data_IF_282930769874
#
_entry.id   IF_282930769874
#
_cell.length_a   1.000
_cell.length_b   1.000
_cell.length_c   1.000
_cell.angle_alpha   90.00
_cell.angle_beta   90.00
_cell.angle_gamma   90.00
#
_symmetry.space_group_name_H-M   'P 1'
#
loop_
_entity.id
_entity.type
_entity.pdbx_description
1 polymer ?
#
# COMPACT_ATOMS: atom_id res chain seq x y z
N UNK A 1 25.20 -2.35 6.44
CA UNK A 1 24.25 -2.87 7.58
C UNK A 1 23.37 -4.41 6.61
N UNK A 2 22.36 -3.42 6.35
CA UNK A 2 21.06 -4.03 6.13
C UNK A 2 21.71 -5.11 5.02
N UNK A 3 22.71 -5.16 4.22
CA UNK A 3 23.54 -7.03 3.50
C UNK A 3 23.50 -8.21 4.76
N UNK A 4 24.41 -7.25 5.66
CA UNK A 4 24.97 -8.08 7.06
C UNK A 4 23.51 -8.53 7.88
N UNK A 5 22.33 -7.62 8.20
CA UNK A 5 21.27 -8.15 8.95
C UNK A 5 20.83 -8.90 8.04
N UNK A 6 20.33 -9.29 6.86
CA UNK A 6 19.34 -10.20 6.27
C UNK A 6 20.45 -11.13 5.53
N UNK A 7 21.76 -11.45 5.56
CA UNK A 7 22.51 -12.04 5.25
C UNK A 7 22.54 -12.57 3.48
N UNK A 8 22.17 -11.54 2.62
CA UNK A 8 22.07 -11.32 1.52
C UNK A 8 22.62 -10.15 0.19
N UNK A 9 23.66 -10.88 -0.08
CA UNK A 9 24.86 -9.89 -0.66
C UNK A 9 24.44 -9.23 -1.96
N UNK A 10 22.96 -9.94 -2.60
CA UNK A 10 21.97 -8.95 -3.75
C UNK A 10 21.28 -7.47 -3.33
N UNK A 11 21.31 -7.49 -2.20
CA UNK A 11 20.35 -6.29 -1.25
C UNK A 11 20.94 -5.24 -1.51
N UNK A 12 22.49 -5.04 -1.53
CA UNK A 12 23.37 -4.05 -1.27
C UNK A 12 23.27 -3.07 -2.72
N UNK A 13 23.46 -3.57 -3.85
CA UNK A 13 22.95 -2.81 -4.98
C UNK A 13 21.55 -2.52 -5.36
N UNK A 14 20.81 -3.21 -5.10
CA UNK A 14 19.19 -3.14 -5.35
C UNK A 14 18.86 -2.05 -4.60
N UNK A 15 19.00 -1.68 -2.93
CA UNK A 15 19.15 -0.62 -2.10
C UNK A 15 19.88 0.62 -2.55
N UNK A 16 20.65 0.49 -3.63
CA UNK A 16 21.44 1.34 -4.45
C UNK A 16 20.63 2.13 -5.61
N UNK A 17 20.19 1.05 -6.04
CA UNK A 17 19.04 1.66 -7.31
C UNK A 17 17.69 1.98 -6.94
N UNK A 18 17.13 1.51 -5.96
CA UNK A 18 16.04 2.11 -5.90
C UNK A 18 16.46 3.78 -4.94
N UNK A 19 17.02 3.65 -4.32
CA UNK A 19 17.33 4.81 -3.94
C UNK A 19 17.83 6.01 -4.96
N UNK A 20 18.71 5.74 -5.78
CA UNK A 20 17.85 6.40 -7.49
C UNK A 20 16.94 6.96 -7.73
N UNK A 21 16.24 5.65 -7.62
CA UNK A 21 14.54 5.73 -8.05
C UNK A 21 13.98 6.76 -7.35
N UNK A 22 14.26 7.01 -5.93
CA UNK A 22 13.38 7.90 -5.31
C UNK A 22 13.69 9.14 -5.57
N UNK A 23 15.78 9.88 -5.94
CA UNK A 23 15.81 10.67 -6.98
C UNK A 23 15.34 11.32 -7.64
N UNK A 24 14.60 10.48 -8.78
CA UNK A 24 14.13 10.07 -10.15
C UNK A 24 12.35 10.76 -9.74
N UNK A 25 12.05 9.99 -8.60
CA UNK A 25 10.60 10.24 -7.95
C UNK A 25 10.30 11.97 -7.84
N UNK A 26 11.57 12.16 -6.63
CA UNK A 26 11.71 13.84 -6.82
C UNK A 26 11.55 14.72 -7.58
N UNK A 27 11.66 14.60 -9.19
CA UNK A 27 11.37 15.26 -10.03
C UNK A 27 9.77 15.34 -10.47
N UNK A 28 9.48 14.25 -10.47
CA UNK A 28 7.54 14.18 -10.76
C UNK A 28 7.08 14.33 -9.33
N UNK A 29 7.69 14.86 -8.21
CA UNK A 29 6.20 15.33 -7.24
C UNK A 29 5.53 16.42 -7.59
N UNK A 30 6.41 18.05 -8.06
CA UNK A 30 6.29 19.34 -7.92
C UNK A 30 4.80 19.20 -9.17
N UNK A 31 5.41 18.72 -10.51
CA UNK A 31 4.24 18.68 -11.70
C UNK A 31 3.30 18.29 -11.37
N UNK A 32 3.51 16.85 -10.41
CA UNK A 32 2.31 16.34 -10.40
C UNK A 32 1.25 16.55 -9.39
N UNK A 33 1.87 17.51 -8.62
CA UNK A 33 1.47 18.20 -7.20
C UNK A 33 0.07 19.43 -8.23
N UNK A 34 1.07 20.03 -9.14
CA UNK A 34 0.38 21.37 -9.82
C UNK A 34 -0.89 20.54 -10.43
N UNK A 35 -0.79 19.36 -11.33
CA UNK A 35 -1.84 19.23 -11.82
C UNK A 35 -2.76 18.72 -11.15
N UNK A 36 -2.51 17.92 -10.11
CA UNK A 36 -3.64 17.12 -9.05
C UNK A 36 -4.68 18.57 -8.79
N UNK A 37 -3.53 19.59 -8.55
CA UNK A 37 -4.16 20.89 -7.47
C UNK A 37 -5.30 21.63 -8.75
N UNK A 38 -4.66 21.95 -10.18
CA UNK A 38 -5.44 22.01 -11.37
C UNK A 38 -6.57 21.24 -11.44
N UNK A 39 -6.74 19.87 -11.19
CA UNK A 39 -7.80 19.32 -11.29
C UNK A 39 -7.97 18.65 -12.46
N UNK A 40 -6.70 18.34 -13.16
CA UNK A 40 -6.64 17.76 -14.61
C UNK A 40 -6.25 15.93 -14.23
N UNK A 41 -7.18 15.36 -13.46
CA UNK A 41 -6.94 13.78 -13.59
C UNK A 41 -7.23 13.61 -14.54
N UNK A 42 -7.89 13.58 -15.34
CA UNK A 42 -7.73 12.69 -16.96
C UNK A 42 -6.21 12.73 -17.42
N UNK A 43 -5.91 13.98 -17.67
CA UNK A 43 -4.10 13.71 -18.38
C UNK A 43 -3.46 13.33 -17.20
N UNK A 44 -3.31 12.94 -15.43
CA UNK A 44 -2.85 12.14 -15.08
C UNK A 44 -3.13 10.99 -14.59
N UNK A 45 -4.50 10.31 -15.03
CA UNK A 45 -5.15 9.00 -15.01
C UNK A 45 -3.80 8.55 -16.58
N UNK A 46 -4.25 8.90 -17.60
CA UNK A 46 -3.73 8.62 -18.82
C UNK A 46 -2.29 7.93 -18.69
N UNK A 47 -1.37 9.26 -18.46
CA UNK A 47 -0.13 9.08 -18.40
C UNK A 47 -0.01 7.85 -16.98
N UNK A 48 0.07 7.96 -16.12
CA UNK A 48 -0.34 6.63 -15.05
C UNK A 48 -0.48 5.82 -15.82
N UNK A 49 -1.63 5.47 -16.14
CA UNK A 49 -1.83 4.12 -16.78
C UNK A 49 -1.00 3.72 -18.06
N UNK A 50 -0.70 4.37 -19.01
CA UNK A 50 0.34 4.06 -19.92
C UNK A 50 1.58 4.21 -19.53
N UNK A 51 2.29 4.42 -18.25
CA UNK A 51 3.68 4.37 -17.83
C UNK A 51 3.55 2.88 -17.00
N UNK A 52 2.39 2.62 -16.53
CA UNK A 52 2.53 1.31 -15.72
C UNK A 52 1.91 0.41 -16.64
N UNK A 53 1.14 0.60 -17.63
CA UNK A 53 0.91 -0.97 -18.75
C UNK A 53 2.81 -0.88 -19.52
N UNK A 54 3.63 -0.01 -19.23
CA UNK A 54 4.38 -0.02 -20.04
C UNK A 54 5.83 -0.94 -19.19
N UNK A 55 5.67 -0.13 -17.64
CA UNK A 55 6.18 -1.20 -16.79
C UNK A 55 5.98 -2.22 -16.66
N UNK A 56 4.80 -3.06 -16.62
CA UNK A 56 4.58 -4.50 -16.88
C UNK A 56 5.05 -5.14 -17.48
N UNK A 57 5.16 -4.48 -19.04
CA UNK A 57 5.02 -5.39 -20.17
C UNK A 57 6.97 -5.45 -20.21
N UNK A 58 7.55 -4.23 -19.49
CA UNK A 58 8.85 -4.61 -19.61
C UNK A 58 8.98 -5.62 -18.56
N UNK A 59 8.44 -5.59 -16.95
CA UNK A 59 8.41 -6.73 -16.32
C UNK A 59 8.99 -8.07 -17.17
N UNK A 60 7.57 -8.37 -17.78
CA UNK A 60 7.79 -9.44 -18.25
C UNK A 60 8.62 -9.56 -19.34
N UNK A 61 8.70 -8.85 -19.94
CA UNK A 61 10.00 -9.01 -21.05
C UNK A 61 11.40 -9.32 -20.68
N UNK A 62 11.93 -8.31 -19.23
CA UNK A 62 12.84 -8.81 -18.65
C UNK A 62 12.88 -9.89 -17.84
N UNK A 63 11.70 -10.61 -17.30
CA UNK A 63 11.74 -11.68 -16.90
C UNK A 63 11.97 -13.25 -17.74
N UNK A 64 11.65 -12.80 -18.52
CA UNK A 64 11.58 -14.04 -19.96
C UNK A 64 12.88 -13.87 -20.25
N UNK A 65 13.72 -12.78 -20.35
CA UNK A 65 15.59 -13.02 -20.58
C UNK A 65 15.91 -13.26 -19.34
N UNK A 66 15.26 -13.86 -18.34
CA UNK A 66 16.29 -14.68 -17.00
C UNK A 66 16.81 -13.06 -15.81
N UNK A 67 16.64 -11.85 -16.27
CA UNK A 67 17.37 -11.03 -15.70
C UNK A 67 16.91 -11.09 -13.88
N UNK A 68 16.19 -12.12 -13.62
CA UNK A 68 15.60 -12.30 -12.41
C UNK A 68 15.26 -11.26 -11.86
N UNK A 69 15.60 -10.66 -10.14
CA UNK A 69 15.45 -9.36 -9.70
C UNK A 69 14.98 -8.42 -10.16
N UNK A 70 16.13 -8.03 -10.74
CA UNK A 70 16.31 -6.60 -11.98
C UNK A 70 15.09 -6.58 -12.76
N UNK A 71 14.40 -7.83 -13.13
CA UNK A 71 13.43 -7.65 -13.28
C UNK A 71 12.02 -6.67 -12.92
N UNK A 72 12.14 -6.52 -12.07
CA UNK A 72 11.58 -5.86 -10.98
C UNK A 72 11.93 -4.08 -10.64
N UNK A 73 13.25 -4.56 -10.67
CA UNK A 73 13.77 -3.09 -10.04
C UNK A 73 14.03 -2.14 -11.25
N UNK A 74 14.43 -2.63 -12.58
CA UNK A 74 14.70 -1.77 -13.38
C UNK A 74 13.61 -0.72 -13.78
N UNK A 75 12.06 -1.72 -14.39
CA UNK A 75 11.02 -0.63 -14.29
C UNK A 75 10.64 0.11 -13.89
N UNK A 76 10.67 -0.02 -12.31
CA UNK A 76 9.81 0.60 -11.53
C UNK A 76 10.61 2.00 -10.92
N UNK A 77 12.36 1.77 -11.36
CA UNK A 77 13.30 3.11 -11.35
C UNK A 77 12.75 4.04 -12.84
N UNK A 78 12.65 3.26 -13.97
CA UNK A 78 12.35 3.85 -15.19
C UNK A 78 10.65 4.25 -14.76
N UNK A 79 9.58 3.84 -14.31
CA UNK A 79 8.42 4.13 -14.24
C UNK A 79 8.38 5.90 -13.55
N UNK A 80 9.35 6.44 -12.71
CA UNK A 80 9.25 7.69 -12.36
C UNK A 80 10.10 8.85 -13.22
N UNK A 81 11.43 8.65 -14.20
CA UNK A 81 11.43 9.33 -15.39
C UNK A 81 9.66 9.49 -16.37
N UNK A 82 9.76 8.44 -16.84
CA UNK A 82 8.81 8.31 -18.17
C UNK A 82 7.36 8.92 -17.31
N UNK A 83 7.16 9.27 -15.91
CA UNK A 83 5.79 10.10 -15.56
C UNK A 83 6.32 11.65 -15.77
N UNK A 84 7.07 11.70 -15.33
CA UNK A 84 8.04 13.08 -15.03
C UNK A 84 7.87 13.94 -15.72
N UNK A 85 8.56 12.99 -17.16
CA UNK A 85 8.64 14.12 -18.37
C UNK A 85 7.77 14.64 -18.83
N UNK A 86 6.27 13.99 -19.43
CA UNK A 86 4.99 14.89 -19.63
C UNK A 86 4.16 15.25 -18.68
N UNK A 87 4.17 15.18 -17.33
CA UNK A 87 4.17 16.40 -16.75
C UNK A 87 5.08 17.21 -16.57
N UNK A 88 6.09 17.57 -16.57
CA UNK A 88 7.19 18.95 -16.89
C UNK A 88 6.85 19.35 -17.99
N UNK A 89 6.27 19.29 -19.78
CA UNK A 89 6.04 19.45 -20.71
C UNK A 89 4.28 20.13 -20.56
N UNK A 90 3.66 19.36 -19.49
CA UNK A 90 1.90 19.89 -19.73
C UNK A 90 2.25 21.09 -18.45
N UNK A 91 2.83 21.21 -17.24
CA UNK A 91 3.14 22.11 -16.32
C UNK A 91 3.76 23.39 -16.83
N UNK A 92 4.88 22.86 -17.48
CA UNK A 92 6.02 24.01 -18.20
C UNK A 92 6.24 24.62 -16.51
N UNK A 93 6.43 24.21 -15.98
CA UNK A 93 7.15 24.48 -14.43
C UNK A 93 8.47 24.49 -14.50
N UNK A 94 9.42 25.25 -13.77
CA UNK A 94 10.90 25.16 -13.91
C UNK A 94 11.16 25.18 -12.73
N UNK A 95 11.63 24.61 -12.11
CA UNK A 95 12.55 24.93 -10.27
C UNK A 95 13.51 26.26 -10.59
N UNK A 96 12.94 26.86 -9.37
CA UNK A 96 13.81 28.32 -8.96
C UNK A 96 14.91 27.67 -7.96
N UNK A 97 15.93 28.11 -8.31
CA UNK A 97 17.52 27.53 -7.31
C UNK A 97 17.33 28.89 -5.91
N UNK A 98 16.72 29.49 -6.21
CA UNK A 98 16.79 30.64 -4.95
C UNK A 98 15.92 29.86 -3.86
N UNK A 99 16.35 29.74 -2.85
CA UNK A 99 15.89 29.20 -1.71
C UNK A 99 16.82 30.35 -0.60
N UNK A 100 15.08 30.31 0.28
CA UNK A 100 15.38 31.41 1.47
C UNK A 100 15.73 30.44 2.91
N UNK A 101 16.63 30.92 3.52
CA UNK A 101 16.60 30.04 4.75
C UNK A 101 15.63 29.90 5.73
N UNK A 102 14.39 30.87 5.81
CA UNK A 102 12.99 30.99 6.08
C UNK A 102 12.11 29.90 5.62
N UNK A 103 12.29 29.84 4.49
CA UNK A 103 11.31 28.46 3.45
C UNK A 103 11.95 27.27 4.24
N UNK A 104 13.22 26.88 4.10
CA UNK A 104 13.68 25.88 4.41
C UNK A 104 14.05 25.64 6.01
N UNK A 105 13.51 26.53 7.24
CA UNK A 105 13.29 26.20 8.59
C UNK A 105 11.54 25.87 8.46
N UNK A 106 10.70 25.88 8.15
CA UNK A 106 9.52 26.19 7.67
C UNK A 106 9.29 24.64 7.15
N UNK A 107 9.80 24.34 5.69
CA UNK A 107 9.67 22.59 5.42
C UNK A 107 10.26 22.57 6.21
N UNK A 108 11.36 22.22 6.75
CA UNK A 108 11.84 21.52 7.65
C UNK A 108 11.28 21.07 9.15
N UNK A 109 10.53 22.53 9.41
CA UNK A 109 9.63 21.93 10.75
C UNK A 109 8.16 21.29 10.52
N UNK A 110 7.53 21.90 9.39
CA UNK A 110 6.55 20.83 9.07
C UNK A 110 6.96 19.09 8.35
N UNK A 111 7.94 19.36 7.69
CA UNK A 111 8.53 17.44 7.38
C UNK A 111 8.49 16.69 8.54
N UNK A 112 9.29 17.11 9.30
CA UNK A 112 10.01 16.22 10.70
C UNK A 112 8.88 15.43 11.11
N UNK A 113 7.56 16.48 11.39
CA UNK A 113 6.53 15.62 12.07
C UNK A 113 5.82 15.15 11.26
N UNK A 114 5.61 15.23 10.21
CA UNK A 114 5.17 14.28 9.56
C UNK A 114 5.69 13.35 8.68
N UNK A 115 7.39 13.10 8.85
CA UNK A 115 7.89 12.17 8.47
C UNK A 115 7.89 11.39 10.21
N UNK A 116 7.77 11.58 11.43
CA UNK A 116 8.04 11.27 12.46
C UNK A 116 6.68 10.30 12.25
N UNK A 117 5.51 10.86 12.03
CA UNK A 117 4.57 10.33 12.01
C UNK A 117 4.43 9.13 11.21
N UNK A 118 4.78 9.38 9.94
CA UNK A 118 4.77 8.48 8.85
C UNK A 118 5.75 7.23 8.63
N UNK A 119 7.15 7.14 10.14
CA UNK A 119 7.94 6.57 10.13
C UNK A 119 7.12 5.60 11.31
N UNK A 120 6.64 5.93 12.24
CA UNK A 120 5.56 5.31 13.22
C UNK A 120 4.46 3.92 12.25
N UNK A 121 4.02 4.76 11.45
CA UNK A 121 3.01 3.99 10.90
C UNK A 121 4.06 3.27 10.20
N UNK A 122 5.06 3.42 9.47
CA UNK A 122 5.53 2.59 8.46
C UNK A 122 5.72 1.00 9.59
N UNK A 123 6.42 1.72 10.71
CA UNK A 123 7.07 0.76 11.46
C UNK A 123 6.07 -0.57 12.08
N UNK A 124 4.64 0.09 12.27
CA UNK A 124 3.87 -0.45 12.81
C UNK A 124 3.19 -0.90 12.20
N UNK A 125 2.99 -1.05 10.55
CA UNK A 125 2.31 -1.97 9.50
C UNK A 125 3.38 -2.63 8.82
N UNK A 126 4.50 -2.85 8.91
CA UNK A 126 5.85 -3.74 8.40
C UNK A 126 6.35 -4.31 9.58
N UNK A 127 5.83 -4.40 10.99
CA UNK A 127 6.94 -4.79 11.77
C UNK A 127 6.69 -7.19 11.74
N UNK A 128 5.92 -7.42 10.98
CA UNK A 128 5.71 -8.42 10.94
C UNK A 128 6.63 -9.10 9.72
N UNK A 129 6.63 -8.24 8.91
CA UNK A 129 7.83 -8.58 7.29
C UNK A 129 8.96 -8.04 7.92
N UNK A 130 9.36 -7.61 9.01
CA UNK A 130 10.54 -6.90 9.48
C UNK A 130 11.03 -8.51 10.21
N UNK A 131 9.95 -9.43 11.03
CA UNK A 131 10.13 -9.67 12.39
C UNK A 131 10.17 -11.52 11.28
N UNK A 132 9.59 -11.71 10.31
CA UNK A 132 9.51 -12.65 9.51
C UNK A 132 10.86 -13.06 8.75
N UNK A 133 11.35 -11.84 8.23
CA UNK A 133 12.45 -11.78 7.03
C UNK A 133 13.43 -12.08 8.12
N UNK A 134 13.70 -11.87 9.24
CA UNK A 134 14.87 -11.83 10.13
C UNK A 134 14.73 -13.20 10.93
N UNK A 135 13.27 -13.79 11.18
CA UNK A 135 13.10 -15.04 12.33
C UNK A 135 13.21 -16.26 11.46
N UNK A 136 12.68 -16.11 10.42
CA UNK A 136 12.36 -17.41 9.53
C UNK A 136 13.29 -17.36 8.27
N UNK A 137 12.86 -17.43 7.18
CA UNK A 137 13.56 -17.26 6.02
C UNK A 137 13.00 -16.21 4.90
N UNK A 138 13.32 -16.29 3.63
CA UNK A 138 13.29 -15.73 2.70
C UNK A 138 12.17 -16.16 2.18
N UNK A 139 12.34 -17.57 2.37
CA UNK A 139 10.90 -18.14 1.36
C UNK A 139 9.92 -18.01 2.27
N UNK A 140 10.09 -18.24 3.21
CA UNK A 140 8.52 -18.00 4.07
C UNK A 140 8.48 -16.53 4.44
N UNK A 141 9.43 -15.79 3.96
CA UNK A 141 8.75 -13.99 3.48
C UNK A 141 8.41 -14.17 2.97
N UNK A 142 8.60 -14.37 1.49
CA UNK A 142 7.96 -14.94 0.28
C UNK A 142 6.28 -15.12 0.35
N UNK A 143 6.10 -16.40 1.08
CA UNK A 143 4.99 -16.78 1.13
C UNK A 143 4.25 -16.39 1.69
N UNK A 144 4.66 -15.39 2.91
CA UNK A 144 4.01 -14.82 4.00
C UNK A 144 3.46 -13.39 2.64
N UNK A 145 4.56 -12.67 2.22
CA UNK A 145 4.06 -11.46 1.40
C UNK A 145 3.25 -11.69 0.52
N UNK A 146 3.31 -13.02 -0.38
CA UNK A 146 2.22 -12.89 -1.47
C UNK A 146 0.89 -13.10 -0.75
N UNK A 147 1.03 -14.23 0.14
CA UNK A 147 -0.36 -14.47 1.02
C UNK A 147 -1.15 -13.05 1.48
N UNK A 148 -0.44 -12.23 2.17
CA UNK A 148 -1.03 -10.80 2.69
C UNK A 148 -1.50 -9.90 1.42
N UNK A 149 -0.25 -9.57 0.29
CA UNK A 149 -1.27 -9.22 -0.68
C UNK A 149 -2.44 -9.46 -1.29
N UNK A 150 -2.51 -10.61 -1.69
CA UNK A 150 -3.48 -11.17 -2.06
C UNK A 150 -4.53 -11.37 -1.44
N UNK A 151 -4.80 -11.05 0.01
CA UNK A 151 -5.71 -11.60 0.88
C UNK A 151 -6.18 -10.02 1.17
N UNK A 152 -5.00 -8.96 1.16
CA UNK A 152 -5.25 -7.68 1.19
C UNK A 152 -5.80 -6.87 -0.06
N UNK A 153 -5.99 -7.60 -1.39
CA UNK A 153 -6.24 -6.59 -2.74
C UNK A 153 -7.86 -5.87 -2.57
N UNK A 154 -8.55 -7.05 -2.44
CA UNK A 154 -9.81 -6.70 -1.93
C UNK A 154 -10.23 -5.34 -0.68
N UNK A 155 -9.33 -5.80 0.06
CA UNK A 155 -9.47 -4.64 0.77
C UNK A 155 -9.14 -3.48 0.78
N UNK A 156 -7.99 -2.86 -0.42
CA UNK A 156 -7.42 -2.13 -0.80
C UNK A 156 -7.86 -1.24 -1.70
N UNK A 157 -8.45 -2.57 -2.80
CA UNK A 157 -9.46 -1.92 -4.31
C UNK A 157 -10.62 -1.49 -3.14
N UNK A 158 -11.34 -2.40 -3.12
CA UNK A 158 -13.01 -2.07 -2.82
C UNK A 158 -13.57 -1.23 -1.95
N UNK A 159 -12.72 -1.77 -0.67
CA UNK A 159 -13.23 -0.60 0.62
C UNK A 159 -12.62 0.40 0.28
N UNK A 160 -11.99 1.12 -0.03
CA UNK A 160 -11.18 2.44 -0.21
C UNK A 160 -11.58 2.93 -1.37
N UNK A 161 -12.64 2.19 -1.69
CA UNK A 161 -13.58 3.24 -2.49
C UNK A 161 -14.71 3.70 -1.54
N UNK A 162 -15.39 2.70 -1.14
CA UNK A 162 -15.88 2.75 -0.02
C UNK A 162 -15.80 3.94 0.62
N UNK A 163 -14.84 3.85 1.51
CA UNK A 163 -14.01 4.82 2.55
C UNK A 163 -14.13 6.18 1.93
N UNK A 164 -13.97 6.04 0.31
CA UNK A 164 -13.53 7.73 0.14
C UNK A 164 -14.73 8.67 0.77
N UNK A 165 -15.98 8.19 -0.23
CA UNK A 165 -17.82 8.69 0.32
C UNK A 165 -17.93 8.73 1.93
N UNK A 166 -17.37 7.89 1.85
CA UNK A 166 -17.83 7.81 3.75
C UNK A 166 -17.40 8.91 4.37
N UNK A 167 -16.27 8.80 4.73
CA UNK A 167 -15.80 10.27 5.33
C UNK A 167 -16.73 11.55 5.32
N UNK A 168 -16.60 12.11 4.14
CA UNK A 168 -17.82 13.50 3.89
C UNK A 168 -19.33 13.32 4.10
N UNK A 169 -19.75 12.21 3.65
CA UNK A 169 -21.07 11.62 4.57
C UNK A 169 -21.11 11.85 5.95
N UNK A 170 -20.16 11.15 6.76
CA UNK A 170 -20.40 11.29 8.32
C UNK A 170 -20.16 11.90 8.74
N UNK A 171 -19.00 13.51 7.99
CA UNK A 171 -18.85 14.60 8.45
C UNK A 171 -20.03 15.41 8.26
N UNK A 172 -20.71 15.16 7.95
CA UNK A 172 -22.21 15.65 7.46
C UNK A 172 -23.33 15.85 8.72
N UNK A 173 -23.08 14.08 9.01
CA UNK A 173 -24.09 14.56 10.35
C UNK A 173 -23.12 14.10 11.50
N UNK A 174 -22.03 14.71 12.10
CA UNK A 174 -21.44 13.82 13.31
C UNK A 174 -22.41 15.02 14.36
N UNK A 175 -22.84 15.58 14.15
CA UNK A 175 -23.98 15.89 15.40
C UNK A 175 -25.11 14.96 15.67
N UNK A 176 -25.69 14.33 14.81
CA UNK A 176 -26.53 13.23 14.91
C UNK A 176 -26.26 11.56 15.20
N UNK A 177 -26.14 11.29 16.31
CA UNK A 177 -25.59 10.11 16.49
C UNK A 177 -26.96 8.83 15.94
N UNK A 178 -28.09 8.96 16.32
CA UNK A 178 -28.74 8.29 15.44
C UNK A 178 -28.64 7.59 13.96
N UNK A 179 -28.52 8.97 13.03
CA UNK A 179 -27.98 8.70 11.74
C UNK A 179 -26.83 8.15 11.33
N UNK A 180 -26.10 9.20 12.34
CA UNK A 180 -24.35 8.55 12.39
C UNK A 180 -24.42 6.70 12.37
N UNK A 181 -25.16 6.30 13.28
CA UNK A 181 -25.26 5.16 13.50
C UNK A 181 -25.80 4.16 12.44
N UNK A 182 -26.86 4.73 11.97
CA UNK A 182 -27.54 4.25 10.80
C UNK A 182 -26.40 4.24 9.26
N UNK A 183 -25.81 5.11 9.10
CA UNK A 183 -24.94 5.13 7.98
C UNK A 183 -23.71 3.74 8.47
N UNK A 184 -23.33 4.02 9.26
CA UNK A 184 -22.39 3.28 9.73
C UNK A 184 -22.44 2.17 9.33
N UNK A 185 -23.82 1.24 9.83
CA UNK A 185 -24.73 -0.07 9.91
C UNK A 185 -24.44 -0.28 8.32
N UNK A 186 -25.28 0.72 7.62
CA UNK A 186 -25.38 1.00 5.96
C UNK A 186 -24.03 0.72 5.16
N UNK A 187 -22.92 1.43 5.80
CA UNK A 187 -21.78 1.16 5.21
C UNK A 187 -20.86 0.15 5.51
N UNK A 188 -21.05 -0.52 6.84
CA UNK A 188 -20.66 -1.81 7.05
C UNK A 188 -21.51 -2.85 6.07
N UNK A 189 -22.76 -3.07 6.00
CA UNK A 189 -23.12 -3.50 5.19
C UNK A 189 -22.98 -3.89 4.19
N UNK A 190 -22.90 -2.58 3.07
CA UNK A 190 -22.74 -2.53 1.97
C UNK A 190 -21.06 -3.20 2.08
N UNK A 191 -20.19 -3.12 2.79
CA UNK A 191 -18.84 -3.31 2.71
C UNK A 191 -18.68 -5.06 2.61
N UNK A 192 -19.67 -5.57 3.70
CA UNK A 192 -19.70 -7.02 4.02
C UNK A 192 -20.29 -7.62 2.93
N UNK A 193 -21.08 -7.04 2.45
CA UNK A 193 -21.93 -7.84 0.78
C UNK A 193 -20.68 -7.95 -0.24
N UNK A 194 -19.86 -7.33 -0.23
CA UNK A 194 -19.24 -7.43 -1.38
C UNK A 194 -17.70 -8.18 -0.66
N UNK A 195 -17.05 -7.42 0.08
CA UNK A 195 -16.47 -8.69 0.67
C UNK A 195 -16.04 -10.04 1.01
N UNK A 196 -17.74 -10.42 2.11
CA UNK A 196 -17.35 -11.42 2.34
C UNK A 196 -17.38 -12.87 1.28
N UNK A 197 -18.39 -12.13 0.13
CA UNK A 197 -18.46 -13.60 -1.04
C UNK A 197 -17.16 -13.86 -1.69
N UNK A 198 -16.04 -12.46 -1.73
CA UNK A 198 -15.03 -12.30 -2.32
C UNK A 198 -14.09 -13.47 -1.58
N UNK A 199 -13.83 -12.85 0.35
CA UNK A 199 -13.00 -14.11 0.92
C UNK A 199 -13.64 -15.11 1.14
N UNK A 200 -15.19 -15.59 0.60
CA UNK A 200 -15.33 -16.88 1.05
C UNK A 200 -14.80 -17.86 0.30
N UNK A 201 -15.04 -17.41 -1.19
CA UNK A 201 -14.40 -17.93 -2.37
C UNK A 201 -12.76 -18.00 -2.36
N UNK A 202 -12.28 -17.07 -1.75
CA UNK A 202 -11.11 -17.19 -1.71
C UNK A 202 -9.92 -18.40 -0.98
N UNK A 203 -11.27 -18.24 0.70
CA UNK A 203 -10.48 -19.34 1.24
C UNK A 203 -11.07 -20.88 0.75
N UNK A 204 -12.18 -20.93 0.04
CA UNK A 204 -12.59 -21.86 -0.50
C UNK A 204 -12.15 -22.89 -1.47
N UNK A 205 -11.21 -22.09 -2.11
CA UNK A 205 -10.27 -22.76 -3.37
C UNK A 205 -9.07 -21.77 -3.31
N UNK A 206 -8.70 -21.78 -2.32
CA UNK A 206 -6.81 -21.01 -2.25
C UNK A 206 -5.65 -21.95 -2.59
N UNK A 207 -6.46 -23.62 -2.62
CA UNK A 207 -5.26 -24.66 -3.22
C UNK A 207 -5.56 -24.43 -4.36
N UNK A 208 -6.28 -24.53 -5.09
CA UNK A 208 -6.59 -24.65 -6.34
C UNK A 208 -6.46 -23.56 -7.06
N UNK A 209 -6.54 -21.95 -6.65
CA UNK A 209 -5.99 -20.90 -6.94
C UNK A 209 -4.61 -20.82 -6.94
N UNK A 210 -3.98 -21.36 -6.42
CA UNK A 210 -2.75 -21.65 -6.27
C UNK A 210 -2.33 -21.87 -6.97
N UNK A 211 -1.98 -23.48 -7.16
CA UNK A 211 -1.56 -24.44 -8.09
C UNK A 211 -2.02 -23.86 -9.73
N UNK A 212 -3.16 -23.60 -9.76
CA UNK A 212 -3.57 -23.40 -11.14
C UNK A 212 -3.04 -22.50 -11.87
N UNK A 213 -3.11 -21.14 -10.72
CA UNK A 213 -2.75 -19.70 -11.48
C UNK A 213 -1.36 -19.61 -11.10
N UNK A 214 -0.30 -20.32 -10.17
CA UNK A 214 0.88 -19.59 -10.20
C UNK A 214 1.41 -20.83 -9.83
N UNK A 215 1.04 -21.97 -9.67
CA UNK A 215 1.97 -23.08 -9.95
C UNK A 215 2.09 -23.85 -8.20
N UNK A 216 2.67 -25.08 -7.92
CA UNK A 216 3.00 -25.94 -7.21
C UNK A 216 3.94 -25.24 -6.14
N UNK A 217 4.81 -24.54 -6.41
CA UNK A 217 5.80 -23.66 -5.54
C UNK A 217 4.82 -22.97 -4.89
N UNK A 218 3.76 -22.18 -4.73
CA UNK A 218 3.05 -21.82 -3.87
C UNK A 218 2.20 -22.08 -2.85
N UNK A 219 2.63 -23.59 -3.08
CA UNK A 219 1.70 -24.47 -1.89
C UNK A 219 1.54 -24.11 -0.45
N UNK A 220 3.00 -23.71 -0.12
CA UNK A 220 3.48 -23.22 1.18
C UNK A 220 2.70 -22.01 1.76
N UNK A 221 2.10 -21.03 0.48
CA UNK A 221 1.29 -19.94 1.06
C UNK A 221 -0.29 -20.38 1.35
N UNK A 222 -0.60 -21.43 0.97
CA UNK A 222 -2.39 -21.62 1.18
C UNK A 222 -2.61 -21.19 2.57
N UNK A 223 -1.60 -21.87 3.81
CA UNK A 223 -1.95 -22.03 5.46
C UNK A 223 -2.23 -20.42 5.66
N UNK A 224 -0.83 -19.70 5.22
CA UNK A 224 -0.71 -18.67 5.69
C UNK A 224 -2.05 -17.54 4.78
N UNK A 225 -2.68 -17.68 3.70
CA UNK A 225 -3.20 -17.25 2.82
C UNK A 225 -4.59 -17.06 3.77
N UNK A 226 -5.09 -18.80 4.25
CA UNK A 226 -5.94 -18.73 4.73
C UNK A 226 -6.45 -18.16 5.99
N UNK A 227 -5.42 -18.27 7.12
CA UNK A 227 -5.61 -17.07 8.25
C UNK A 227 -5.47 -16.04 8.13
N UNK A 228 -4.76 -15.23 7.04
CA UNK A 228 -4.88 -13.44 6.54
C UNK A 228 -6.02 -13.64 5.96
N UNK A 229 -6.40 -14.51 5.42
CA UNK A 229 -8.14 -13.97 4.75
C UNK A 229 -9.10 -13.53 6.16
N UNK A 230 -9.27 -14.17 7.19
CA UNK A 230 -9.95 -14.03 8.54
C UNK A 230 -9.63 -12.81 9.15
N UNK A 231 -7.89 -12.41 9.27
CA UNK A 231 -8.21 -10.96 9.65
C UNK A 231 -8.41 -9.69 8.73
N UNK A 232 -8.44 -10.24 6.89
CA UNK A 232 -8.76 -9.43 5.86
C UNK A 232 -10.50 -9.53 6.17
N UNK A 233 -11.43 -10.04 6.39
CA UNK A 233 -12.63 -10.30 7.14
C UNK A 233 -12.57 -9.15 7.92
N UNK A 234 -11.95 -9.85 9.10
CA UNK A 234 -11.92 -8.64 10.57
C UNK A 234 -11.61 -6.70 9.64
N UNK A 235 -10.96 -6.95 9.48
CA UNK A 235 -10.18 -5.83 9.09
C UNK A 235 -11.28 -4.98 7.93
N UNK A 236 -12.05 -5.35 6.93
CA UNK A 236 -13.04 -4.94 6.53
C UNK A 236 -14.25 -4.56 7.29
N UNK A 237 -14.61 -4.93 8.12
CA UNK A 237 -15.56 -5.17 9.09
C UNK A 237 -15.61 -3.61 10.15
N UNK A 238 -14.44 -3.32 10.29
CA UNK A 238 -13.82 -2.80 11.13
C UNK A 238 -13.38 -0.87 10.41
N UNK A 239 -13.47 -0.73 8.99
CA UNK A 239 -12.80 0.35 8.07
C UNK A 239 -13.92 1.22 8.38
N UNK A 240 -15.39 1.08 8.69
CA UNK A 240 -15.84 1.93 8.71
C UNK A 240 -15.52 2.54 10.07
N UNK A 241 -15.94 2.01 10.66
CA UNK A 241 -15.43 2.50 12.69
C UNK A 241 -14.31 3.72 12.22
N UNK A 242 -12.96 2.99 11.71
CA UNK A 242 -11.87 4.41 11.75
C UNK A 242 -12.01 5.45 11.26
N UNK A 243 -13.46 5.68 10.31
CA UNK A 243 -13.85 6.96 10.15
C UNK A 243 -14.70 7.60 11.20
N UNK A 244 -15.34 6.77 11.81
CA UNK A 244 -16.26 7.31 13.20
C UNK A 244 -15.01 8.34 13.80
N UNK A 245 -14.47 7.21 14.41
CA UNK A 245 -13.26 7.67 15.22
C UNK A 245 -12.57 9.03 15.30
N UNK A 246 -11.76 8.90 14.03
CA UNK A 246 -11.79 9.78 13.41
C UNK A 246 -12.52 11.30 13.58
N UNK A 247 -13.64 11.61 13.17
CA UNK A 247 -14.62 12.57 13.02
C UNK A 247 -14.36 12.63 14.42
N UNK A 248 -15.15 11.93 15.32
CA UNK A 248 -15.30 12.33 16.62
C UNK A 248 -13.96 12.24 17.48
N UNK A 249 -12.61 12.47 16.99
CA UNK A 249 -11.36 12.63 17.69
C UNK A 249 -11.37 11.99 18.90
N UNK A 250 -11.71 10.46 18.49
CA UNK A 250 -11.67 9.40 19.46
C UNK A 250 -10.83 8.31 19.09
N UNK A 251 -9.10 9.13 18.28
CA UNK A 251 -8.33 8.34 17.51
C UNK A 251 -7.83 7.27 18.39
N UNK A 252 -7.63 7.48 19.35
CA UNK A 252 -7.01 6.08 20.54
C UNK A 252 -7.74 4.67 20.31
N UNK A 253 -9.27 4.41 20.11
CA UNK A 253 -9.75 3.59 19.84
C UNK A 253 -9.59 2.55 18.97
N UNK A 254 -8.92 3.16 17.69
CA UNK A 254 -8.05 2.53 16.43
C UNK A 254 -7.07 1.71 16.57
N UNK A 255 -6.36 2.33 17.71
CA UNK A 255 -5.29 1.74 18.44
C UNK A 255 -5.36 0.45 18.94
N UNK A 256 -6.59 0.31 19.81
CA UNK A 256 -6.86 -0.87 20.18
C UNK A 256 -7.42 -2.07 19.33
N UNK A 257 -8.83 -1.47 18.58
CA UNK A 257 -9.03 -2.30 17.28
C UNK A 257 -7.93 -3.03 16.41
N UNK A 258 -6.78 -2.44 16.01
CA UNK A 258 -5.08 -2.19 15.38
C UNK A 258 -4.71 -3.70 16.17
N UNK A 259 -4.37 -3.37 17.89
CA UNK A 259 -3.64 -4.27 18.44
C UNK A 259 -4.89 -5.52 18.77
N UNK A 260 -6.04 -5.47 18.94
CA UNK A 260 -7.08 -6.75 19.15
C UNK A 260 -6.87 -7.53 17.48
N UNK A 261 -6.29 -7.08 16.69
CA UNK A 261 -6.41 -7.56 15.50
C UNK A 261 -4.62 -8.54 14.99
N UNK A 262 -3.78 -8.04 16.09
CA UNK A 262 -2.19 -8.25 15.90
C UNK A 262 -1.82 -10.10 16.22
N UNK A 263 -2.71 -10.27 17.22
CA UNK A 263 -2.60 -12.21 17.16
C UNK A 263 -3.01 -12.92 16.12
N UNK A 264 -3.93 -12.36 15.66
CA UNK A 264 -4.51 -12.92 13.71
C UNK A 264 -3.01 -13.20 12.57
N UNK A 265 -1.94 -12.12 12.96
CA UNK A 265 -1.13 -11.88 11.98
C UNK A 265 -0.53 -12.73 12.84
N UNK A 266 0.01 -12.81 13.97
CA UNK A 266 0.72 -13.62 14.33
C UNK A 266 0.68 -14.99 13.99
N UNK A 267 -0.23 -15.49 14.10
CA UNK A 267 -0.72 -17.24 13.84
C UNK A 267 -0.04 -17.52 12.51
N UNK A 268 -0.61 -16.47 11.64
CA UNK A 268 -0.44 -16.11 10.38
C UNK A 268 1.18 -16.65 9.98
N UNK A 269 2.35 -15.91 10.92
CA UNK A 269 3.48 -16.15 10.65
C UNK A 269 3.96 -17.25 11.51
N UNK A 270 3.57 -18.40 12.15
CA UNK A 270 3.38 -19.50 12.40
C UNK A 270 2.99 -20.88 11.63
N UNK A 271 2.34 -20.90 10.96
CA UNK A 271 1.71 -21.43 10.10
C UNK A 271 2.35 -21.65 8.98
#
# INVERSE_FOLDING_TARGET
WVKKFYDTPVLQPILIWLGLGLIFQSFELVPRTILNRDLNYKYLTVINLSVEIFAQLLVILLAIFGCGVWSLVIPQILASPLRAIPYWIKTKWRPSLYIEKSDIKQVLSFGKSILGAELIRYLNTNTDYFLIGKLLSKDKLGYYSFAFNLANWPVENIVKVINTVSLPTLAKVQSDLAEMRRLFLRMTEMVSLVTFPIFGVLVGITYELLVVIFGTKWIPAVRPLQVIVIYGIMRSLFSPAGRIFLIQKKTHYMFFINLAQFPFLVVAVWL
#
